data_IF_561774206687
#
_entry.id   IF_561774206687
#
_cell.length_a   1.000
_cell.length_b   1.000
_cell.length_c   1.000
_cell.angle_alpha   90.00
_cell.angle_beta   90.00
_cell.angle_gamma   90.00
#
_symmetry.space_group_name_H-M   'P 1'
#
loop_
_entity.id
_entity.type
_entity.pdbx_description
1 polymer ?
#
# COMPACT_ATOMS: atom_id res chain seq x y z
N UNK A 1 13.04 -3.11 -17.06
CA UNK A 1 12.53 -3.99 -16.24
C UNK A 1 12.45 -3.73 -14.66
N UNK A 2 11.50 -3.83 -13.76
CA UNK A 2 12.12 -3.25 -12.75
C UNK A 2 10.95 -3.73 -11.46
N UNK A 3 11.46 -3.90 -10.49
CA UNK A 3 10.45 -4.81 -9.63
C UNK A 3 9.12 -4.50 -9.08
N UNK A 4 8.33 -5.11 -9.39
CA UNK A 4 6.83 -5.06 -9.32
C UNK A 4 6.31 -5.94 -7.81
N UNK A 5 5.47 -5.42 -7.27
CA UNK A 5 4.69 -6.03 -6.37
C UNK A 5 3.40 -6.21 -6.26
N UNK A 6 2.98 -7.19 -6.64
CA UNK A 6 1.44 -7.93 -6.86
C UNK A 6 0.64 -8.16 -5.39
N UNK A 7 -0.27 -7.92 -5.40
CA UNK A 7 -1.19 -8.38 -4.11
C UNK A 7 -2.72 -8.34 -4.63
N UNK A 8 -3.55 -9.05 -3.77
CA UNK A 8 -5.01 -9.11 -3.52
C UNK A 8 -5.41 -8.58 -2.08
N UNK A 9 -6.35 -8.00 -1.70
CA UNK A 9 -6.64 -7.49 -0.84
C UNK A 9 -8.40 -7.58 -0.81
N UNK A 10 -8.91 -8.28 0.67
CA UNK A 10 -10.31 -8.27 0.83
C UNK A 10 -9.91 -7.37 2.46
N UNK A 11 -10.65 -5.88 2.91
CA UNK A 11 -10.30 -5.47 3.64
C UNK A 11 -11.65 -5.09 4.74
N UNK A 12 -12.05 -5.72 5.74
CA UNK A 12 -13.18 -5.94 6.09
C UNK A 12 -13.24 -5.15 7.59
N UNK A 13 -12.60 -4.17 8.01
CA UNK A 13 -12.20 -3.43 9.04
C UNK A 13 -11.78 -2.26 8.34
N UNK A 14 -12.57 -1.85 7.27
CA UNK A 14 -12.00 -0.67 6.07
C UNK A 14 -11.49 1.04 6.52
N UNK A 15 -12.69 1.27 7.99
CA UNK A 15 -12.28 2.71 8.68
C UNK A 15 -10.68 2.73 9.36
N UNK A 16 -10.98 1.44 10.21
CA UNK A 16 -10.05 1.47 10.91
C UNK A 16 -8.24 0.97 10.47
N UNK A 17 -8.83 0.67 8.76
CA UNK A 17 -7.44 0.55 8.45
C UNK A 17 -7.53 1.99 7.68
N UNK A 18 -8.26 2.58 7.24
CA UNK A 18 -7.69 4.09 7.02
C UNK A 18 -7.08 4.99 7.74
N UNK A 19 -7.79 5.00 9.13
CA UNK A 19 -7.32 5.41 10.12
C UNK A 19 -5.88 5.41 10.61
N UNK A 20 -5.39 4.00 10.65
CA UNK A 20 -3.94 3.22 10.56
C UNK A 20 -3.29 3.69 9.80
N UNK A 21 -3.91 3.47 8.10
CA UNK A 21 -2.88 4.12 7.31
C UNK A 21 -2.56 5.64 7.19
N UNK A 22 -3.15 6.64 7.14
CA UNK A 22 -3.54 7.79 7.41
C UNK A 22 -2.17 8.04 8.22
N UNK A 23 -2.39 7.78 9.45
CA UNK A 23 -1.17 8.42 10.88
C UNK A 23 -0.11 7.63 10.23
N UNK A 24 0.21 6.14 9.81
CA UNK A 24 1.29 5.99 9.26
C UNK A 24 2.24 6.69 8.27
N UNK A 25 0.99 7.28 7.46
CA UNK A 25 1.56 8.10 6.48
C UNK A 25 1.86 9.55 6.80
N UNK A 26 1.39 9.87 7.64
CA UNK A 26 1.84 11.38 8.41
C UNK A 26 3.56 10.93 9.09
N UNK A 27 3.46 10.05 9.68
CA UNK A 27 4.69 9.76 9.95
C UNK A 27 6.09 9.20 9.41
N UNK A 28 5.31 9.00 8.06
CA UNK A 28 6.29 8.53 7.15
C UNK A 28 6.91 9.79 6.41
N UNK A 29 5.96 10.95 6.46
CA UNK A 29 5.96 12.11 5.65
C UNK A 29 5.00 11.65 3.95
N UNK A 30 4.64 10.84 3.87
CA UNK A 30 4.10 10.36 2.48
C UNK A 30 2.52 11.08 2.62
N UNK A 31 2.03 11.34 1.16
CA UNK A 31 0.89 12.02 1.10
C UNK A 31 -0.10 10.75 0.83
N UNK A 32 -1.34 10.93 1.78
CA UNK A 32 -2.15 9.84 2.16
C UNK A 32 -3.34 10.16 1.07
N UNK A 33 -3.92 9.80 0.09
CA UNK A 33 -5.76 9.99 -0.50
C UNK A 33 -6.73 9.28 -0.40
N UNK A 34 -7.49 9.45 -0.09
CA UNK A 34 -8.67 8.53 0.53
C UNK A 34 -10.24 8.92 -1.09
N UNK A 35 -10.25 7.47 -1.13
CA UNK A 35 -11.25 7.20 -2.46
C UNK A 35 -12.30 6.67 -1.72
N UNK A 36 -13.32 6.69 -2.11
CA UNK A 36 -14.59 5.86 -1.82
C UNK A 36 -14.60 4.22 -1.03
N UNK A 37 -13.74 3.60 -2.55
CA UNK A 37 -13.52 1.91 -2.04
C UNK A 37 -11.79 1.52 -2.40
N UNK A 38 -10.84 2.80 -2.42
CA UNK A 38 -9.60 2.92 -2.03
C UNK A 38 -9.05 3.75 -1.51
N UNK A 39 -7.81 3.58 -1.23
CA UNK A 39 -7.09 4.58 -0.92
C UNK A 39 -5.39 4.23 -1.34
N UNK A 40 -4.72 5.67 -1.46
CA UNK A 40 -3.53 5.91 -2.62
C UNK A 40 -2.93 6.52 -1.67
N UNK A 41 -1.42 5.83 -2.00
CA UNK A 41 -0.19 6.27 -0.78
C UNK A 41 1.27 6.83 -1.91
N UNK A 42 1.18 8.07 -1.63
CA UNK A 42 2.28 8.79 -2.41
C UNK A 42 3.44 9.29 -1.76
N UNK A 43 4.59 8.69 -1.79
CA UNK A 43 5.51 8.64 -1.01
C UNK A 43 6.11 9.79 -1.34
N UNK A 44 6.45 10.42 -2.57
CA UNK A 44 7.13 11.59 -3.48
C UNK A 44 8.47 10.93 -3.70
N UNK A 45 9.00 9.60 -3.86
CA UNK A 45 9.97 9.04 -4.13
C UNK A 45 10.70 8.86 -5.54
N UNK A 46 11.42 9.58 -6.01
CA UNK A 46 11.36 9.10 -7.49
C UNK A 46 12.16 7.59 -8.06
N UNK A 47 11.10 7.04 -8.90
CA UNK A 47 11.48 5.63 -9.21
C UNK A 47 10.26 4.65 -8.63
N UNK A 48 9.60 5.05 -7.59
CA UNK A 48 8.89 4.38 -7.03
C UNK A 48 7.26 5.06 -8.11
N UNK A 49 6.45 4.01 -7.78
CA UNK A 49 5.05 4.49 -8.35
C UNK A 49 4.01 4.77 -6.79
N UNK A 50 2.96 5.43 -6.96
CA UNK A 50 2.10 5.69 -6.24
C UNK A 50 1.42 4.05 -5.73
N UNK A 51 1.05 3.72 -4.29
CA UNK A 51 0.61 2.17 -4.02
C UNK A 51 -0.98 2.77 -3.95
N UNK A 52 -1.77 1.86 -4.77
CA UNK A 52 -3.25 1.87 -4.45
C UNK A 52 -3.37 0.96 -3.67
N UNK A 53 -4.29 0.89 -2.37
CA UNK A 53 -4.86 0.13 -1.64
C UNK A 53 -6.19 -0.05 -1.94
N UNK A 54 -6.82 -1.06 -2.84
CA UNK A 54 -8.73 -1.15 -2.58
C UNK A 54 -8.81 -2.34 -1.86
N UNK A 55 -10.12 -1.15 -1.09
CA UNK A 55 -10.93 -1.79 -0.32
C UNK A 55 -11.23 -3.87 -0.26
N UNK A 56 -11.82 -4.26 -1.41
CA UNK A 56 -11.60 -5.31 -2.10
C UNK A 56 -11.15 -5.25 -3.31
N UNK A 57 -10.00 -6.18 -4.13
CA UNK A 57 -9.30 -6.32 -5.18
C UNK A 57 -8.09 -6.91 -5.16
N UNK A 58 -7.67 -6.35 -6.93
CA UNK A 58 -6.30 -6.95 -7.07
C UNK A 58 -5.58 -5.49 -7.47
N UNK A 59 -4.19 -5.36 -7.41
CA UNK A 59 -3.12 -4.15 -7.29
C UNK A 59 -2.12 -4.74 -7.55
N UNK A 60 -1.01 -3.93 -8.22
CA UNK A 60 0.47 -4.27 -8.27
C UNK A 60 0.86 -2.83 -8.34
N UNK A 61 1.89 -2.21 -7.83
CA UNK A 61 2.94 -1.51 -7.48
C UNK A 61 4.73 -1.83 -8.08
N UNK A 62 5.25 -1.17 -8.69
CA UNK A 62 6.59 -1.04 -9.29
C UNK A 62 7.06 -0.07 -7.98
N UNK A 63 7.99 -0.83 -7.67
CA UNK A 63 9.03 -0.19 -6.73
C UNK A 63 10.25 -0.17 -6.83
N UNK A 64 10.84 -0.47 -8.25
CA UNK A 64 12.26 -1.20 -8.62
C UNK A 64 13.16 -1.00 -7.45
N UNK A 65 13.15 -1.99 -6.43
CA UNK A 65 13.83 -2.06 -5.19
C UNK A 65 14.46 -0.80 -4.89
N UNK A 66 13.64 0.53 -5.07
CA UNK A 66 14.32 1.78 -4.24
C UNK A 66 13.97 1.41 -2.87
N UNK A 67 14.54 1.43 -1.79
CA UNK A 67 14.89 1.49 -0.55
C UNK A 67 14.54 3.13 -0.11
N UNK A 68 13.86 3.43 1.29
CA UNK A 68 13.08 2.35 2.10
C UNK A 68 12.02 2.39 1.70
N UNK A 69 11.36 2.88 0.58
CA UNK A 69 9.83 2.93 -0.21
C UNK A 69 9.03 1.57 -0.05
N UNK A 70 10.38 0.50 -0.87
CA UNK A 70 10.22 -1.03 -1.23
C UNK A 70 9.55 -1.56 -0.13
N UNK A 71 10.80 -1.65 0.86
CA UNK A 71 10.40 -2.34 2.29
C UNK A 71 8.96 -1.71 3.10
N UNK A 72 9.09 -0.54 2.74
CA UNK A 72 7.91 0.08 3.73
C UNK A 72 6.20 -0.65 2.59
N UNK A 73 6.47 -0.51 1.71
CA UNK A 73 4.91 -0.88 0.80
C UNK A 73 4.98 -2.08 1.34
N UNK A 74 6.11 -3.06 1.35
CA UNK A 74 5.77 -4.67 2.17
C UNK A 74 5.12 -4.68 3.55
N UNK A 75 5.74 -3.69 4.45
CA UNK A 75 4.92 -4.01 5.80
C UNK A 75 3.49 -3.54 5.55
N UNK A 76 3.03 -2.02 4.95
CA UNK A 76 1.82 -1.82 4.54
C UNK A 76 1.29 -2.73 4.45
N UNK A 77 1.22 -3.28 2.96
CA UNK A 77 0.81 -4.51 2.40
C UNK A 77 0.25 -5.42 3.47
N UNK A 78 1.37 -6.40 4.21
CA UNK A 78 1.33 -6.83 5.32
C UNK A 78 0.52 -6.84 5.93
N UNK A 79 0.08 -5.39 6.65
CA UNK A 79 -0.09 -5.12 8.03
C UNK A 79 -2.33 -4.98 7.27
N UNK A 80 -2.40 -5.18 6.11
CA UNK A 80 -3.52 -5.44 5.54
C UNK A 80 -4.33 -6.67 6.24
N UNK A 81 -3.38 -7.79 6.33
CA UNK A 81 -3.74 -8.90 7.04
C UNK A 81 -4.48 -8.57 8.45
N UNK A 82 -4.13 -7.93 9.31
CA UNK A 82 -4.59 -7.64 10.94
C UNK A 82 -6.21 -7.05 9.87
N UNK A 83 -6.24 -6.13 9.17
CA UNK A 83 -7.80 -5.55 9.29
C UNK A 83 -8.91 -6.25 8.30
N UNK A 84 -7.91 -7.14 7.42
CA UNK A 84 -8.62 -8.64 6.57
C UNK A 84 -7.72 -9.02 6.11
N UNK A 85 -7.79 -9.88 4.83
CA UNK A 85 -6.92 -10.48 4.16
C UNK A 85 -6.19 -10.05 2.95
N UNK A 86 -4.91 -10.23 3.14
CA UNK A 86 -3.91 -9.91 1.87
C UNK A 86 -3.13 -11.12 1.31
N UNK A 87 -3.05 -11.16 -0.10
CA UNK A 87 -2.24 -12.09 -0.70
C UNK A 87 -0.79 -10.99 -1.14
N UNK A 88 0.10 -11.83 -1.52
CA UNK A 88 1.98 -10.84 -2.11
C UNK A 88 2.56 -11.73 -2.58
N UNK A 89 2.86 -11.19 -3.68
CA UNK A 89 4.16 -11.82 -4.35
C UNK A 89 4.25 -11.06 -5.25
N UNK A 90 5.99 -11.69 -5.98
CA UNK A 90 7.08 -10.45 -6.34
C UNK A 90 7.17 -11.27 -7.71
N UNK A 91 7.72 -10.12 -8.67
CA UNK A 91 8.36 -10.99 -9.87
C UNK A 91 9.95 -11.28 -9.74
#
# INVERSE_FOLDING_TARGET
MGHTVYYRTIIDRWNEFRDFLEAVCEGLGFRFVEGEDSVMILPECRGVEPLEIKKNGKGFVKTNLVEPCHSIYLLILHSVAFFGSVELWED
#
